data_IF_762298790208
#
_entry.id   IF_762298790208
#
_cell.length_a   1.000
_cell.length_b   1.000
_cell.length_c   1.000
_cell.angle_alpha   90.00
_cell.angle_beta   90.00
_cell.angle_gamma   90.00
#
_symmetry.space_group_name_H-M   'P 1'
#
loop_
_entity.id
_entity.type
_entity.pdbx_description
1 polymer ?
#
# COMPACT_ATOMS: atom_id res chain seq x y z
N UNK A 1 -20.27 6.91 -11.16
CA UNK A 1 -18.62 6.75 -11.65
C UNK A 1 -18.54 5.27 -12.47
N UNK A 2 -17.92 5.50 -13.86
CA UNK A 2 -17.62 4.43 -14.23
C UNK A 2 -15.71 4.14 -15.03
N UNK A 3 -15.96 2.99 -15.03
CA UNK A 3 -13.78 2.63 -15.57
C UNK A 3 -13.62 4.10 -16.33
N UNK A 4 -14.43 4.51 -17.72
CA UNK A 4 -13.92 5.43 -18.19
C UNK A 4 -14.06 6.86 -18.26
N UNK A 5 -14.95 7.48 -16.90
CA UNK A 5 -15.82 8.58 -16.24
C UNK A 5 -14.37 8.61 -15.21
N UNK A 6 -13.26 7.49 -14.46
CA UNK A 6 -12.14 7.64 -13.92
C UNK A 6 -10.91 7.85 -14.41
N UNK A 7 -10.90 7.65 -15.85
CA UNK A 7 -9.65 7.79 -16.75
C UNK A 7 -9.06 6.39 -17.05
N UNK A 8 -9.98 5.63 -17.17
CA UNK A 8 -9.53 4.22 -17.53
C UNK A 8 -10.40 3.25 -18.79
N UNK A 9 -9.84 3.14 -19.64
CA UNK A 9 -10.06 2.29 -20.64
C UNK A 9 -8.77 0.80 -21.41
N UNK A 10 -9.58 0.09 -21.81
CA UNK A 10 -8.89 -1.23 -22.12
C UNK A 10 -7.87 -0.78 -23.25
N UNK A 11 -7.95 -0.20 -24.60
CA UNK A 11 -7.28 0.15 -25.16
C UNK A 11 -5.69 1.03 -24.88
N UNK A 12 -4.46 0.37 -24.98
CA UNK A 12 -3.56 1.34 -25.19
C UNK A 12 -3.18 1.20 -23.43
N UNK A 13 -4.05 0.48 -22.58
CA UNK A 13 -3.48 0.57 -20.84
C UNK A 13 -2.68 0.03 -21.01
N UNK A 14 -0.92 0.66 -20.34
CA UNK A 14 0.32 0.12 -20.41
C UNK A 14 -0.20 -0.96 -19.09
N UNK A 15 0.02 -2.26 -19.29
CA UNK A 15 -0.34 -3.41 -17.81
C UNK A 15 1.27 -3.52 -17.21
N UNK A 16 2.24 -2.70 -17.40
CA UNK A 16 3.03 -2.67 -16.14
C UNK A 16 2.94 -1.72 -15.27
N UNK A 17 2.27 -0.56 -15.60
CA UNK A 17 1.44 0.66 -14.82
C UNK A 17 0.15 0.68 -14.40
N UNK A 18 0.47 -0.29 -13.38
CA UNK A 18 -1.30 -0.08 -12.43
C UNK A 18 -0.98 0.72 -11.98
N UNK A 19 -2.09 2.06 -11.15
CA UNK A 19 -1.97 2.81 -10.81
C UNK A 19 -1.34 2.69 -9.27
N UNK A 20 -0.78 2.96 -8.58
CA UNK A 20 -0.32 2.64 -7.08
C UNK A 20 0.29 1.60 -7.01
N UNK A 21 0.51 0.54 -8.31
CA UNK A 21 1.73 -0.86 -8.17
C UNK A 21 3.52 -0.11 -8.05
N UNK A 22 4.24 -0.59 -7.73
CA UNK A 22 5.87 -1.11 -7.74
C UNK A 22 5.88 -1.98 -8.79
N UNK A 23 6.03 -2.01 -9.88
CA UNK A 23 6.73 -3.21 -11.12
C UNK A 23 8.10 -3.38 -11.61
N UNK A 24 8.33 -4.09 -12.10
CA UNK A 24 9.04 -4.00 -13.00
C UNK A 24 8.83 -3.56 -14.81
N UNK A 25 8.79 -2.73 -14.81
CA UNK A 25 8.28 -2.22 -16.82
C UNK A 25 8.84 -3.51 -17.87
N UNK A 26 7.93 -4.21 -18.50
CA UNK A 26 8.42 -5.37 -18.95
C UNK A 26 7.47 -5.12 -20.26
N UNK A 27 8.48 -5.76 -21.66
CA UNK A 27 7.97 -6.08 -22.74
C UNK A 27 6.77 -6.91 -22.71
N UNK A 28 5.95 -6.81 -23.31
CA UNK A 28 4.67 -7.83 -23.55
C UNK A 28 4.46 -9.56 -23.32
N UNK A 29 5.56 -9.64 -24.10
CA UNK A 29 5.85 -11.27 -24.22
C UNK A 29 6.71 -11.37 -22.79
N UNK A 30 6.87 -10.97 -22.17
CA UNK A 30 8.21 -11.32 -20.98
C UNK A 30 6.61 -11.11 -19.55
N UNK A 31 5.69 -9.84 -19.43
CA UNK A 31 4.60 -9.49 -19.06
C UNK A 31 3.71 -10.38 -18.97
N UNK A 32 3.52 -11.34 -19.98
CA UNK A 32 2.37 -12.52 -20.40
C UNK A 32 2.51 -13.27 -19.54
N UNK A 33 1.49 -14.19 -18.60
CA UNK A 33 1.55 -15.00 -17.85
C UNK A 33 2.05 -16.42 -18.68
N UNK A 34 2.62 -17.29 -18.43
CA UNK A 34 2.89 -18.47 -18.61
C UNK A 34 1.91 -19.83 -18.08
N UNK A 35 0.71 -19.49 -18.44
CA UNK A 35 -0.45 -20.73 -17.44
C UNK A 35 -0.05 -21.54 -18.20
N UNK A 36 -0.21 -22.43 -17.00
CA UNK A 36 0.28 -24.09 -17.06
C UNK A 36 -0.52 -24.97 -15.70
N UNK A 37 -1.10 -26.30 -16.17
CA UNK A 37 -1.52 -27.31 -15.12
C UNK A 37 -0.06 -27.35 -14.15
N UNK A 38 -0.15 -26.65 -13.33
CA UNK A 38 1.22 -27.54 -12.08
C UNK A 38 0.73 -28.40 -11.31
N UNK A 39 -0.22 -28.84 -10.92
CA UNK A 39 -0.96 -30.20 -10.02
C UNK A 39 -2.42 -30.51 -10.30
N UNK A 40 -2.49 -31.72 -9.74
CA UNK A 40 -4.24 -32.61 -9.88
C UNK A 40 -4.88 -31.78 -9.74
N UNK A 41 -4.98 -30.54 -8.55
CA UNK A 41 -5.75 -29.72 -7.92
C UNK A 41 -6.77 -28.51 -8.70
N UNK A 42 -5.47 -27.89 -10.02
CA UNK A 42 -6.46 -26.86 -10.45
C UNK A 42 -5.96 -27.20 -11.78
N UNK A 43 -6.88 -26.64 -12.96
CA UNK A 43 -6.69 -26.78 -14.54
C UNK A 43 -5.59 -26.29 -14.93
N UNK A 44 -5.79 -25.76 -16.12
CA UNK A 44 -4.68 -24.82 -16.80
C UNK A 44 -5.22 -23.24 -16.13
N UNK A 45 -4.00 -22.72 -15.82
CA UNK A 45 -4.47 -21.62 -14.61
C UNK A 45 -3.05 -20.80 -13.99
N UNK A 46 -2.78 -20.02 -13.09
CA UNK A 46 -2.30 -18.87 -12.75
C UNK A 46 -2.44 -18.13 -11.62
N UNK A 47 -2.15 -18.74 -10.35
CA UNK A 47 -2.79 -18.03 -9.08
C UNK A 47 -1.70 -17.48 -8.38
N UNK A 48 -0.57 -16.49 -8.69
CA UNK A 48 0.40 -16.67 -7.21
C UNK A 48 -0.34 -15.78 -6.21
N UNK A 49 0.14 -16.85 -4.76
CA UNK A 49 -0.10 -15.57 -3.92
C UNK A 49 1.69 -15.91 -3.66
N UNK A 50 1.92 -14.98 -2.82
CA UNK A 50 3.25 -14.14 -1.60
C UNK A 50 3.40 -15.62 -0.36
N UNK A 51 5.05 -15.21 -0.26
CA UNK A 51 5.02 -16.02 1.23
C UNK A 51 5.16 -15.50 2.18
N UNK A 52 4.43 -13.70 2.05
CA UNK A 52 4.67 -13.12 3.22
C UNK A 52 3.04 -13.22 3.33
N UNK A 53 2.62 -13.37 5.04
CA UNK A 53 1.75 -12.73 5.50
C UNK A 53 0.91 -11.53 5.58
N UNK A 54 1.79 -10.30 6.14
CA UNK A 54 1.38 -9.06 6.32
C UNK A 54 1.10 -8.44 4.67
N UNK A 55 -0.14 -8.26 5.03
CA UNK A 55 -0.84 -7.66 3.57
C UNK A 55 -2.36 -7.31 3.79
N UNK A 56 -2.53 -5.92 4.05
CA UNK A 56 -4.24 -5.91 4.92
C UNK A 56 -4.43 -4.35 4.69
N UNK A 57 -5.46 -4.03 5.83
CA UNK A 57 -6.18 -2.79 6.00
C UNK A 57 -6.46 -2.34 7.52
N UNK A 58 -6.61 -1.23 7.94
CA UNK A 58 -7.17 -1.26 9.10
C UNK A 58 -8.60 0.15 8.74
N UNK A 59 -9.36 0.08 9.25
CA UNK A 59 -10.07 0.93 9.45
C UNK A 59 -10.99 1.58 10.77
N UNK A 60 -10.74 2.69 11.04
CA UNK A 60 -10.94 3.55 12.06
C UNK A 60 -12.33 4.34 12.16
N UNK A 61 -13.90 3.68 12.58
CA UNK A 61 -15.01 4.29 12.38
C UNK A 61 -15.77 4.22 11.18
N UNK A 62 -14.78 3.41 10.35
CA UNK A 62 -15.49 3.15 9.12
C UNK A 62 -14.88 3.79 8.15
N UNK A 63 -14.13 5.28 8.29
CA UNK A 63 -14.07 6.39 7.66
C UNK A 63 -12.61 6.52 7.07
N UNK A 64 -11.37 6.69 8.30
CA UNK A 64 -9.93 6.68 8.08
C UNK A 64 -9.48 5.18 8.39
N UNK A 65 -8.37 5.10 7.87
CA UNK A 65 -7.13 3.80 7.85
C UNK A 65 -6.24 3.73 7.39
N UNK A 66 -5.49 3.46 7.21
CA UNK A 66 -4.33 2.71 6.24
C UNK A 66 -4.22 1.48 5.61
N UNK A 67 -3.39 0.63 5.00
CA UNK A 67 -3.09 -0.27 4.54
C UNK A 67 -1.72 -0.60 4.04
N UNK A 68 -1.04 -1.31 4.44
CA UNK A 68 0.31 -2.12 4.52
C UNK A 68 0.65 -3.64 3.89
N UNK A 69 1.12 -3.57 3.05
CA UNK A 69 1.70 -4.82 2.38
C UNK A 69 3.55 -5.19 2.42
N UNK A 70 4.14 -6.35 2.43
CA UNK A 70 4.98 -6.58 1.69
C UNK A 70 4.75 -7.37 0.73
N UNK A 71 5.41 -6.83 -0.59
CA UNK A 71 5.13 -7.02 -1.74
C UNK A 71 6.65 -8.19 -1.85
N UNK A 72 6.43 -9.20 -2.35
CA UNK A 72 7.17 -9.80 -2.77
C UNK A 72 6.84 -10.89 -3.97
N UNK A 73 7.00 -10.90 -5.46
CA UNK A 73 6.88 -11.36 -6.55
C UNK A 73 7.42 -12.54 -6.30
N UNK A 74 6.45 -13.54 -7.23
CA UNK A 74 6.67 -15.23 -6.95
C UNK A 74 7.97 -15.48 -8.10
N UNK A 75 8.86 -16.32 -7.57
CA UNK A 75 10.25 -17.15 -8.20
C UNK A 75 9.77 -17.33 -9.57
N UNK A 76 8.49 -17.79 -9.64
CA UNK A 76 8.25 -18.00 -11.75
C UNK A 76 8.87 -16.73 -12.24
N UNK A 77 8.64 -15.64 -11.83
CA UNK A 77 8.74 -14.15 -12.37
C UNK A 77 10.06 -13.66 -11.94
N UNK A 78 10.09 -12.35 -11.54
CA UNK A 78 11.10 -11.22 -11.30
C UNK A 78 11.31 -11.83 -9.34
N UNK A 79 11.21 -13.05 -8.90
CA UNK A 79 11.13 -13.81 -7.90
C UNK A 79 12.12 -12.69 -6.57
N UNK A 80 13.02 -12.05 -7.04
CA UNK A 80 13.98 -11.24 -6.25
C UNK A 80 13.09 -9.80 -5.89
N UNK A 81 11.51 -9.74 -6.31
CA UNK A 81 11.19 -8.31 -6.50
C UNK A 81 10.72 -8.04 -5.17
N UNK A 82 10.94 -7.13 -4.60
CA UNK A 82 10.15 -6.95 -3.42
C UNK A 82 10.14 -5.23 -3.13
N UNK A 83 9.20 -5.27 -2.06
CA UNK A 83 8.99 -3.46 -1.39
C UNK A 83 8.07 -3.85 0.05
N UNK A 84 8.20 -2.56 0.57
CA UNK A 84 7.33 -2.26 1.65
C UNK A 84 6.32 -1.25 1.01
N UNK A 85 5.04 -1.55 1.11
CA UNK A 85 4.06 -0.13 0.64
C UNK A 85 3.07 -0.12 1.52
N UNK A 86 3.18 1.11 2.16
CA UNK A 86 1.31 1.55 2.47
C UNK A 86 0.94 2.34 2.33
N UNK A 87 -0.91 2.70 2.21
CA UNK A 87 -1.40 3.74 1.95
C UNK A 87 -1.63 4.19 3.59
N UNK A 88 -2.23 5.75 3.68
CA UNK A 88 -2.37 6.26 4.78
C UNK A 88 -4.03 7.33 3.96
N UNK A 89 -5.12 6.70 4.55
CA UNK A 89 -6.23 7.28 4.57
C UNK A 89 -6.63 8.48 5.02
N UNK A 90 -6.69 9.53 5.15
CA UNK A 90 -7.45 10.52 6.09
C UNK A 90 -8.40 11.80 5.53
N UNK A 91 -9.66 11.81 5.89
CA UNK A 91 -10.45 13.03 5.44
C UNK A 91 -9.91 13.33 3.69
N UNK A 92 -10.25 12.79 2.70
CA UNK A 92 -10.29 12.56 1.37
C UNK A 92 -8.91 12.22 0.97
N UNK A 93 -8.01 12.42 1.93
CA UNK A 93 -6.56 12.13 1.43
C UNK A 93 -5.93 10.81 1.54
N UNK A 94 -4.70 10.86 0.26
CA UNK A 94 -4.42 9.31 0.44
C UNK A 94 -2.71 9.55 0.45
N UNK A 95 -1.93 9.35 1.42
CA UNK A 95 -0.31 9.24 1.34
C UNK A 95 0.12 7.60 0.94
N UNK A 96 0.87 7.81 0.18
CA UNK A 96 1.54 6.67 -0.06
C UNK A 96 2.87 7.02 -0.32
N UNK A 97 3.56 5.56 0.71
CA UNK A 97 4.36 5.55 0.81
C UNK A 97 5.47 3.97 0.01
N UNK A 98 6.27 4.14 -0.08
CA UNK A 98 7.47 2.88 -0.55
C UNK A 98 8.50 2.96 0.25
N UNK A 99 9.28 1.86 0.63
CA UNK A 99 10.61 1.70 1.61
C UNK A 99 10.60 0.40 0.56
N UNK A 100 12.26 -0.38 1.09
CA UNK A 100 12.52 -1.14 0.65
C UNK A 100 12.94 -1.68 -0.88
N UNK A 101 12.35 -0.87 -1.65
CA UNK A 101 12.28 -1.31 -3.23
C UNK A 101 13.20 -1.77 -3.94
N UNK A 102 13.69 -3.24 -3.81
CA UNK A 102 14.90 -4.02 -4.65
C UNK A 102 14.16 -5.13 -5.43
N UNK A 103 15.46 -5.21 -6.73
CA UNK A 103 15.38 -6.60 -6.93
C UNK A 103 16.60 -6.42 -7.79
N UNK A 104 16.99 -8.27 -9.06
CA UNK A 104 18.31 -8.15 -8.84
C UNK A 104 17.87 -7.93 -11.10
N UNK A 105 16.92 -7.48 -11.24
CA UNK A 105 16.80 -6.87 -12.85
C UNK A 105 17.78 -6.32 -13.55
N UNK A 106 18.34 -6.49 -14.02
CA UNK A 106 19.79 -5.61 -14.73
C UNK A 106 19.18 -4.86 -16.05
N UNK A 107 17.99 -5.45 -16.97
CA UNK A 107 17.66 -5.58 -17.74
C UNK A 107 16.79 -4.11 -17.96
N UNK A 108 15.25 -4.05 -17.06
CA UNK A 108 14.61 -3.47 -17.11
C UNK A 108 14.10 -2.63 -15.89
N UNK A 109 13.70 -1.45 -16.19
CA UNK A 109 13.74 -0.03 -15.09
C UNK A 109 12.17 -1.11 -13.62
N UNK A 110 12.70 -0.37 -12.74
CA UNK A 110 11.39 -0.70 -11.75
C UNK A 110 10.65 0.61 -11.40
N UNK A 111 9.55 0.73 -11.68
CA UNK A 111 8.87 1.98 -11.98
C UNK A 111 7.52 1.59 -10.74
N UNK A 112 7.45 2.95 -9.61
CA UNK A 112 5.75 3.12 -9.06
C UNK A 112 5.36 4.04 -9.75
N UNK A 113 3.94 3.88 -10.26
CA UNK A 113 2.83 4.48 -11.04
C UNK A 113 2.20 5.18 -9.98
N UNK A 114 2.40 6.79 -10.13
CA UNK A 114 1.74 7.58 -9.73
C UNK A 114 0.37 7.79 -9.83
N UNK A 115 -0.35 7.63 -11.43
CA UNK A 115 -1.33 7.90 -12.22
C UNK A 115 -1.03 6.95 -13.46
N UNK A 116 -1.72 6.47 -14.31
CA UNK A 116 -1.95 6.40 -15.59
C UNK A 116 -3.61 6.65 -15.90
N UNK A 117 -3.76 7.49 -17.06
CA UNK A 117 -5.11 8.00 -17.59
C UNK A 117 -5.49 8.16 -18.61
N UNK A 118 -6.06 7.36 -19.42
CA UNK A 118 -6.56 7.29 -20.17
C UNK A 118 -7.13 9.09 -21.03
N UNK A 119 -7.32 9.98 -21.95
CA UNK A 119 -7.31 10.78 -22.78
C UNK A 119 -8.25 10.66 -23.84
N UNK A 120 -10.10 10.37 -23.46
CA UNK A 120 -10.78 10.66 -24.61
C UNK A 120 -11.74 11.24 -25.05
N UNK A 121 -11.73 12.70 -24.43
CA UNK A 121 -12.32 13.59 -24.85
C UNK A 121 -11.50 14.54 -25.76
N UNK A 122 -12.43 15.99 -26.00
CA UNK A 122 -11.48 17.21 -26.37
C UNK A 122 -11.04 17.98 -25.36
N UNK A 123 -11.57 17.84 -23.56
CA UNK A 123 -11.32 18.79 -22.53
C UNK A 123 -9.67 18.15 -22.21
N UNK A 124 -9.59 17.46 -21.69
CA UNK A 124 -8.37 16.25 -22.11
C UNK A 124 -7.18 16.38 -22.78
N UNK A 125 -7.82 16.72 -23.81
CA UNK A 125 -6.64 16.71 -24.87
C UNK A 125 -6.13 18.31 -24.92
N UNK A 126 -6.92 19.33 -24.89
CA UNK A 126 -6.53 20.69 -24.15
C UNK A 126 -6.12 20.69 -23.04
N UNK A 127 -6.36 20.04 -21.73
CA UNK A 127 -5.72 20.62 -20.73
C UNK A 127 -4.53 19.67 -20.51
N UNK A 128 -3.90 18.63 -21.74
CA UNK A 128 -2.75 18.29 -22.01
C UNK A 128 -2.11 18.41 -22.98
N UNK A 129 -2.39 19.31 -23.70
CA UNK A 129 -2.06 19.93 -25.03
C UNK A 129 -0.36 20.41 -24.78
N UNK A 130 -0.21 21.20 -24.20
CA UNK A 130 1.31 21.86 -23.30
C UNK A 130 1.72 20.23 -22.34
N UNK A 131 2.89 19.65 -22.69
CA UNK A 131 3.53 19.14 -21.59
C UNK A 131 3.98 19.57 -20.51
N UNK A 132 3.28 19.04 -19.41
CA UNK A 132 3.95 19.56 -17.98
C UNK A 132 5.52 19.86 -17.74
N UNK A 133 6.14 21.26 -17.73
CA UNK A 133 7.40 21.64 -17.88
C UNK A 133 8.34 21.77 -16.68
N UNK A 134 9.10 21.27 -16.36
CA UNK A 134 9.64 21.85 -15.14
C UNK A 134 9.51 20.52 -13.92
N UNK A 135 10.63 20.62 -12.90
CA UNK A 135 10.61 20.00 -11.82
C UNK A 135 9.39 20.40 -10.79
N UNK A 136 7.88 19.92 -10.69
CA UNK A 136 7.38 20.65 -9.92
C UNK A 136 6.99 19.06 -9.09
N UNK A 137 6.56 19.80 -7.62
CA UNK A 137 6.15 18.72 -7.06
C UNK A 137 4.66 19.03 -6.57
N UNK A 138 3.76 19.41 -7.25
CA UNK A 138 2.54 19.73 -7.22
C UNK A 138 1.82 19.33 -8.78
N UNK A 139 0.59 18.52 -8.89
CA UNK A 139 0.42 17.81 -10.33
C UNK A 139 -1.44 17.73 -9.80
N UNK A 140 -2.08 17.98 -11.32
CA UNK A 140 -3.28 18.09 -10.97
C UNK A 140 -4.18 17.17 -12.71
N UNK A 141 -4.49 16.17 -12.80
CA UNK A 141 -4.93 15.44 -13.83
C UNK A 141 -6.16 16.20 -14.72
N UNK A 142 -6.48 16.25 -15.30
CA UNK A 142 -7.95 16.28 -16.05
C UNK A 142 -9.15 15.63 -15.45
N UNK A 143 -8.82 15.20 -14.61
CA UNK A 143 -10.28 14.35 -13.87
C UNK A 143 -10.61 15.19 -12.45
N UNK A 144 -9.43 16.18 -12.62
CA UNK A 144 -9.79 17.41 -11.35
C UNK A 144 -9.29 16.62 -9.88
N UNK A 145 -8.08 15.63 -9.66
CA UNK A 145 -7.35 14.78 -8.85
C UNK A 145 -6.12 15.55 -8.72
N UNK A 146 -5.90 16.04 -7.26
CA UNK A 146 -4.16 17.38 -7.20
C UNK A 146 -3.39 15.69 -6.71
N UNK A 147 -2.35 16.05 -7.03
CA UNK A 147 -0.86 14.98 -6.42
C UNK A 147 -0.05 15.44 -5.70
N UNK A 148 0.70 15.25 -4.77
CA UNK A 148 1.84 15.93 -4.08
C UNK A 148 2.99 15.16 -4.56
N UNK A 149 3.95 14.99 -4.62
CA UNK A 149 5.11 14.17 -5.64
C UNK A 149 6.46 15.06 -5.49
N UNK A 150 6.60 14.59 -3.89
CA UNK A 150 8.25 15.57 -3.48
C UNK A 150 9.33 14.56 -4.01
N UNK A 151 9.16 13.65 -4.81
CA UNK A 151 10.72 12.83 -5.39
C UNK A 151 10.59 13.29 -6.94
N UNK A 152 11.68 13.15 -7.03
CA UNK A 152 11.89 12.83 -9.11
C UNK A 152 11.13 11.95 -9.30
N UNK A 153 10.09 12.73 -10.50
CA UNK A 153 8.93 11.75 -11.39
C UNK A 153 9.36 12.33 -12.52
N UNK A 154 8.68 11.13 -13.41
CA UNK A 154 8.92 11.52 -14.97
C UNK A 154 7.21 11.23 -15.61
N UNK A 155 7.04 12.56 -16.02
CA UNK A 155 5.55 12.57 -16.63
C UNK A 155 5.76 12.11 -18.39
N UNK A 156 4.85 10.95 -18.80
CA UNK A 156 4.97 10.81 -20.22
C UNK A 156 3.64 10.89 -21.10
N UNK A 157 3.51 11.40 -22.15
CA UNK A 157 2.45 11.91 -22.91
C UNK A 157 2.05 11.13 -23.96
N UNK A 158 1.81 9.89 -24.28
CA UNK A 158 1.56 8.58 -25.36
C UNK A 158 0.16 9.11 -26.15
N UNK A 159 0.72 9.97 -27.28
CA UNK A 159 -0.52 9.84 -28.11
C UNK A 159 -0.56 9.43 -29.63
N UNK A 160 -0.94 8.19 -29.61
CA UNK A 160 -1.18 7.11 -28.79
C UNK A 160 0.02 6.21 -28.27
N UNK A 161 -0.41 5.31 -26.98
CA UNK A 161 -0.01 4.36 -26.92
C UNK A 161 -0.32 3.27 -26.92
N UNK A 162 0.51 2.49 -27.52
CA UNK A 162 0.45 1.14 -27.84
C UNK A 162 -0.08 0.37 -26.85
N UNK A 163 -0.69 -0.80 -26.71
CA UNK A 163 -0.94 -2.55 -25.80
C UNK A 163 -1.66 -3.64 -26.46
N UNK A 164 -2.20 -4.15 -25.67
CA UNK A 164 -2.89 -5.35 -26.09
C UNK A 164 -4.16 -5.73 -25.38
N UNK A 165 -5.27 -6.45 -26.17
CA UNK A 165 -6.06 -6.70 -25.26
C UNK A 165 -5.92 -7.93 -23.95
N UNK A 166 -6.64 -7.78 -23.21
CA UNK A 166 -6.45 -8.68 -22.03
C UNK A 166 -6.42 -10.26 -21.95
N UNK A 167 -7.30 -10.56 -23.34
CA UNK A 167 -8.03 -11.56 -23.61
C UNK A 167 -7.17 -12.67 -24.95
N UNK A 168 -7.20 -11.54 -26.12
CA UNK A 168 -7.12 -12.34 -26.91
C UNK A 168 -5.67 -12.24 -27.24
N UNK A 169 -4.68 -10.81 -26.96
CA UNK A 169 -3.71 -10.40 -26.94
C UNK A 169 -3.18 -9.48 -28.61
N UNK A 170 -4.88 -9.19 -29.02
CA UNK A 170 -4.70 -8.26 -30.16
C UNK A 170 -4.13 -6.68 -29.84
N UNK A 171 -3.27 -6.09 -30.80
CA UNK A 171 -3.14 -4.98 -30.21
C UNK A 171 -4.06 -3.59 -30.37
N UNK A 172 -3.55 -2.92 -29.51
CA UNK A 172 -4.76 -2.16 -29.28
C UNK A 172 -3.63 -0.46 -28.97
N UNK A 173 -4.55 0.87 -29.38
CA UNK A 173 -3.87 1.76 -29.06
C UNK A 173 -5.32 3.02 -28.59
N UNK A 174 -4.36 3.86 -27.72
CA UNK A 174 -5.23 4.92 -27.06
C UNK A 174 -4.56 6.02 -26.61
N UNK A 175 -4.86 7.21 -26.44
CA UNK A 175 -4.45 8.09 -25.85
C UNK A 175 -4.43 8.36 -24.52
N UNK A 176 -2.67 8.33 -24.00
CA UNK A 176 -3.04 8.46 -22.12
C UNK A 176 -1.52 8.94 -22.29
N UNK A 177 -1.83 9.79 -20.73
CA UNK A 177 -0.34 10.12 -19.97
C UNK A 177 0.00 9.36 -18.84
N UNK A 178 0.59 9.30 -18.30
CA UNK A 178 1.14 8.57 -17.43
C UNK A 178 2.35 9.49 -16.51
N UNK A 179 2.08 9.14 -14.90
CA UNK A 179 3.20 10.08 -13.96
C UNK A 179 3.78 9.19 -13.71
N UNK A 180 5.10 8.46 -13.47
CA UNK A 180 5.84 7.56 -13.22
C UNK A 180 7.05 7.64 -11.89
N UNK A 181 7.27 7.42 -10.88
CA UNK A 181 8.61 7.19 -10.34
C UNK A 181 9.51 6.45 -10.57
N UNK A 182 10.44 6.78 -10.91
CA UNK A 182 11.47 5.58 -11.57
C UNK A 182 12.73 5.53 -10.19
N UNK A 183 12.40 3.65 -10.41
CA UNK A 183 14.22 3.94 -9.47
C UNK A 183 14.88 2.93 -10.24
N UNK A 184 14.97 3.19 -11.41
CA UNK A 184 16.17 2.60 -12.23
C UNK A 184 16.10 0.89 -12.17
N UNK A 185 17.29 0.48 -12.48
CA UNK A 185 17.33 -0.93 -12.68
C UNK A 185 18.22 -1.43 -11.46
N UNK A 186 17.65 -2.73 -11.17
CA UNK A 186 18.07 -3.23 -9.95
C UNK A 186 18.00 -2.33 -9.11
N UNK A 187 17.10 -1.54 -8.78
CA UNK A 187 16.98 -1.02 -7.42
C UNK A 187 17.57 -1.47 -5.88
N UNK A 188 18.01 -0.37 -5.08
CA UNK A 188 18.60 -1.42 -3.75
C UNK A 188 18.15 -0.48 -2.64
N UNK A 189 17.39 -0.72 -1.87
CA UNK A 189 16.84 0.03 -0.86
C UNK A 189 15.59 1.57 -1.39
N UNK A 190 15.29 1.24 -2.76
CA UNK A 190 15.16 2.36 -3.17
C UNK A 190 13.51 2.76 -2.62
N UNK A 191 12.86 4.02 -2.35
CA UNK A 191 12.04 4.40 -2.00
C UNK A 191 10.88 5.16 -2.29
N UNK A 192 9.54 5.68 -2.07
CA UNK A 192 8.51 6.80 -2.98
C UNK A 192 8.11 7.41 -1.73
N UNK A 193 7.51 8.56 -1.74
CA UNK A 193 6.45 9.48 -1.54
C UNK A 193 5.68 10.07 -2.27
N UNK A 194 4.37 9.57 -1.98
CA UNK A 194 3.49 10.94 -3.07
C UNK A 194 1.96 10.90 -2.03
N UNK A 195 1.06 11.89 -2.08
CA UNK A 195 0.05 12.37 -1.69
C UNK A 195 -1.04 12.26 -3.08
N UNK A 196 -2.00 12.20 -2.88
CA UNK A 196 -3.62 11.81 -3.63
C UNK A 196 -4.47 12.50 -2.95
N UNK A 197 -5.23 13.58 -3.86
CA UNK A 197 -6.13 13.92 -3.39
C UNK A 197 -6.98 14.55 -4.23
N UNK A 198 -8.47 13.57 -4.08
CA UNK A 198 -9.84 13.37 -4.62
C UNK A 198 -10.22 14.59 -4.86
N UNK A 199 -10.86 15.20 -6.15
CA UNK A 199 -11.48 16.24 -6.52
C UNK A 199 -11.03 17.31 -5.91
N UNK A 200 -9.23 17.78 -5.99
CA UNK A 200 -8.17 18.83 -5.82
C UNK A 200 -9.55 19.92 -6.56
N UNK A 201 -9.93 20.80 -6.02
CA UNK A 201 -10.70 22.10 -6.85
C UNK A 201 -9.24 23.05 -6.74
N UNK A 202 -9.34 24.25 -7.40
CA UNK A 202 -8.30 25.67 -7.69
C UNK A 202 -8.13 26.23 -6.07
N UNK A 203 -8.84 25.87 -5.21
CA UNK A 203 -8.98 26.48 -4.06
C UNK A 203 -7.76 24.99 -3.00
N UNK A 204 -8.30 24.26 -2.88
CA UNK A 204 -7.71 22.95 -2.45
C UNK A 204 -6.27 22.93 -3.17
N UNK A 205 -5.83 22.97 -4.00
CA UNK A 205 -4.19 22.86 -4.70
C UNK A 205 -3.63 24.18 -4.68
N UNK A 206 -4.17 25.59 -4.22
CA UNK A 206 -3.50 27.30 -3.80
C UNK A 206 -3.29 26.77 -2.39
N UNK A 207 -3.81 26.14 -1.74
CA UNK A 207 -4.03 25.71 -0.16
C UNK A 207 -2.49 24.63 -0.11
N UNK A 208 -2.62 23.57 -0.89
CA UNK A 208 -1.16 22.59 -1.00
C UNK A 208 -0.11 23.29 -0.71
N UNK A 209 -0.13 24.31 -1.78
CA UNK A 209 1.23 25.29 -2.61
C UNK A 209 1.73 25.85 -1.60
N UNK A 210 1.15 26.19 -0.07
CA UNK A 210 1.16 26.91 1.12
C UNK A 210 1.87 25.79 2.37
N UNK A 211 1.32 24.64 2.23
CA UNK A 211 1.41 23.33 3.03
C UNK A 211 0.80 22.11 2.87
N UNK A 212 1.50 21.34 2.86
CA UNK A 212 0.67 20.07 2.80
C UNK A 212 0.82 19.36 4.43
N UNK A 213 -0.47 18.85 4.39
CA UNK A 213 -1.36 18.35 5.68
C UNK A 213 -1.09 17.43 6.17
N UNK A 214 0.48 16.74 6.33
CA UNK A 214 0.58 15.47 6.60
C UNK A 214 1.93 15.78 6.92
N UNK A 215 2.53 14.87 7.68
CA UNK A 215 4.15 14.56 8.48
C UNK A 215 4.35 12.88 7.94
N UNK A 216 6.02 13.29 7.75
CA UNK A 216 6.09 11.38 7.45
C UNK A 216 7.01 11.53 8.65
N UNK A 217 6.88 10.91 10.06
CA UNK A 217 7.35 10.82 10.83
C UNK A 217 8.74 9.38 10.63
N UNK A 218 8.31 8.07 9.93
CA UNK A 218 9.08 6.87 9.89
C UNK A 218 8.68 6.47 8.34
N UNK A 219 9.82 6.14 7.81
CA UNK A 219 9.54 5.73 6.24
C UNK A 219 10.98 4.91 6.22
N UNK A 220 10.89 3.50 6.71
CA UNK A 220 12.12 2.48 6.73
C UNK A 220 11.20 1.47 6.66
N UNK A 221 11.96 0.00 6.32
CA UNK A 221 11.82 -0.87 6.52
C UNK A 221 10.85 -1.91 8.01
N UNK A 222 11.53 -1.09 8.87
CA UNK A 222 10.52 -1.26 9.85
C UNK A 222 9.28 -0.99 9.92
N UNK A 223 8.48 0.53 9.83
CA UNK A 223 7.66 1.45 9.72
C UNK A 223 7.47 2.36 8.70
N UNK A 224 6.15 1.92 8.53
CA UNK A 224 5.52 4.20 7.71
C UNK A 224 4.69 4.12 8.57
N UNK A 225 5.39 5.68 9.05
CA UNK A 225 4.01 5.84 9.97
C UNK A 225 3.94 7.34 9.68
N UNK A 226 2.54 8.21 9.82
CA UNK A 226 2.33 9.37 9.08
C UNK A 226 1.63 10.27 10.50
N UNK A 227 1.73 11.40 10.31
CA UNK A 227 0.52 11.90 11.62
C UNK A 227 0.29 12.87 10.51
N UNK A 228 -1.22 13.19 10.78
CA UNK A 228 -2.24 14.43 10.33
C UNK A 228 -2.62 15.63 11.46
N UNK A 229 -3.32 16.31 10.71
CA UNK A 229 -3.83 17.27 11.55
C UNK A 229 -3.42 18.27 12.60
N UNK A 230 -2.13 18.62 13.06
CA UNK A 230 -1.40 18.98 13.50
C UNK A 230 -1.33 18.02 15.47
N UNK A 231 -0.81 16.63 14.18
CA UNK A 231 -0.64 15.49 15.87
C UNK A 231 -1.70 15.27 16.30
N UNK A 232 -2.95 15.43 15.77
CA UNK A 232 -4.34 14.86 16.16
C UNK A 232 -4.49 13.23 15.48
N UNK A 233 -3.95 13.02 14.95
CA UNK A 233 -4.39 11.53 13.96
C UNK A 233 -2.89 11.22 13.60
N UNK A 234 -2.11 9.71 14.04
CA UNK A 234 -0.73 9.10 14.17
C UNK A 234 -1.90 7.88 13.24
N UNK A 235 -0.86 7.54 12.09
CA UNK A 235 -1.53 6.06 11.30
C UNK A 235 0.15 5.54 11.34
N UNK A 236 0.05 4.25 11.24
CA UNK A 236 1.31 3.45 12.03
C UNK A 236 1.26 1.64 10.89
N UNK A 237 1.75 1.37 10.20
CA UNK A 237 1.98 0.41 9.75
C UNK A 237 3.53 -0.06 9.74
N UNK A 238 3.55 -1.08 10.04
CA UNK A 238 4.19 -1.79 11.48
C UNK A 238 4.96 -2.81 10.73
N UNK A 239 5.63 -3.04 9.82
CA UNK A 239 6.23 -4.18 9.28
C UNK A 239 7.09 -5.38 10.17
N UNK A 240 7.43 -4.51 10.93
CA UNK A 240 8.54 -5.58 11.91
C UNK A 240 7.96 -4.96 13.53
N UNK A 241 8.52 -6.20 14.29
CA UNK A 241 8.44 -5.73 15.47
C UNK A 241 9.49 -4.59 16.09
N UNK A 242 8.74 -3.61 16.89
CA UNK A 242 9.46 -1.90 16.67
C UNK A 242 10.53 -2.43 17.56
N UNK A 243 11.58 -2.42 17.75
CA UNK A 243 13.08 -2.34 18.25
C UNK A 243 13.17 -1.34 19.40
N UNK A 244 12.49 0.22 18.91
CA UNK A 244 12.78 1.24 19.76
C UNK A 244 11.28 2.17 20.07
N UNK A 245 11.35 2.71 20.68
CA UNK A 245 10.19 3.33 20.91
C UNK A 245 9.72 4.22 20.08
N UNK A 246 8.48 3.89 19.34
CA UNK A 246 7.74 5.10 17.95
C UNK A 246 7.90 6.47 18.43
N UNK A 247 7.69 7.13 17.24
CA UNK A 247 7.68 8.67 17.09
C UNK A 247 6.12 8.33 17.43
N UNK A 248 5.65 9.61 17.97
CA UNK A 248 4.20 9.80 17.87
C UNK A 248 3.77 10.31 19.55
N UNK A 249 2.52 10.71 19.62
CA UNK A 249 2.08 11.25 21.28
C UNK A 249 1.80 9.92 22.18
N UNK A 250 0.94 9.13 21.35
CA UNK A 250 0.76 8.20 22.05
C UNK A 250 0.99 6.71 22.30
N UNK A 251 1.30 6.24 20.94
CA UNK A 251 1.77 4.86 20.85
C UNK A 251 3.23 4.82 21.13
N UNK A 252 3.83 3.81 22.41
CA UNK A 252 5.21 3.57 22.05
C UNK A 252 5.61 2.28 21.59
N UNK A 253 5.03 1.56 21.77
CA UNK A 253 5.50 0.28 21.36
C UNK A 253 4.47 -0.82 20.91
N UNK A 254 4.89 -1.60 20.30
CA UNK A 254 3.65 -2.91 19.85
C UNK A 254 4.83 -4.37 20.00
N UNK A 255 4.26 -5.20 20.43
CA UNK A 255 5.10 -6.73 20.30
C UNK A 255 5.29 -6.89 19.24
N UNK A 256 4.32 -7.25 18.08
CA UNK A 256 4.68 -7.34 16.81
C UNK A 256 4.35 -6.71 15.97
N UNK A 257 4.44 -7.03 14.40
CA UNK A 257 4.25 -6.37 13.50
C UNK A 257 2.33 -6.22 13.33
N UNK A 258 1.97 -4.92 13.42
CA UNK A 258 0.68 -4.46 13.14
C UNK A 258 0.30 -3.22 12.18
N UNK A 259 -1.23 -3.12 12.29
CA UNK A 259 -1.45 -1.90 11.79
C UNK A 259 -2.46 -1.34 13.70
N UNK A 260 -1.79 0.30 13.34
CA UNK A 260 -2.61 1.06 14.15
C UNK A 260 -3.03 2.34 13.98
N UNK A 261 -4.17 2.76 14.55
CA UNK A 261 -4.66 4.45 13.96
C UNK A 261 -4.82 4.84 15.44
N UNK A 262 -3.69 6.25 16.03
CA UNK A 262 -4.31 6.51 17.38
C UNK A 262 -4.88 8.06 16.68
N UNK A 263 -6.09 8.90 17.45
CA UNK A 263 -6.77 9.81 17.15
C UNK A 263 -7.28 10.78 18.17
N UNK A 264 -6.84 11.41 18.83
CA UNK A 264 -6.84 12.67 19.84
C UNK A 264 -8.56 12.96 19.16
N UNK A 265 -9.50 12.62 20.35
CA UNK A 265 -10.82 13.49 20.53
C UNK A 265 -10.81 14.33 21.11
N UNK A 266 -10.22 14.90 22.20
CA UNK A 266 -9.96 15.26 23.16
C UNK A 266 -8.56 15.89 23.64
N UNK A 267 -8.21 16.84 24.52
CA UNK A 267 -7.35 16.23 25.86
C UNK A 267 -7.08 15.51 26.59
N UNK A 268 -8.02 14.97 26.68
CA UNK A 268 -8.11 13.75 27.61
C UNK A 268 -8.67 12.46 27.34
N UNK A 269 -8.88 12.43 25.45
CA UNK A 269 -9.52 11.00 25.15
C UNK A 269 -8.75 11.01 23.54
N UNK A 270 -8.77 9.56 23.67
CA UNK A 270 -8.22 8.87 22.51
C UNK A 270 -8.97 7.86 21.66
N UNK A 271 -9.39 7.72 20.41
CA UNK A 271 -9.15 6.64 19.75
C UNK A 271 -8.04 6.00 20.03
N UNK A 272 -8.03 4.42 20.13
CA UNK A 272 -7.00 3.43 19.45
C UNK A 272 -7.44 2.49 18.36
N UNK A 273 -7.32 2.52 17.14
CA UNK A 273 -7.55 1.17 16.82
C UNK A 273 -6.32 0.42 16.24
N UNK A 274 -6.55 -0.93 16.47
CA UNK A 274 -5.90 -1.71 16.45
C UNK A 274 -5.93 -2.85 15.24
N UNK A 275 -5.11 -3.60 14.34
CA UNK A 275 -5.56 -4.65 13.32
C UNK A 275 -4.13 -5.27 12.88
N UNK A 276 -4.64 -6.71 12.94
CA UNK A 276 -3.20 -7.62 12.70
C UNK A 276 -3.78 -7.80 11.37
N UNK A 277 -2.73 -7.52 9.88
CA UNK A 277 -3.11 -8.27 8.65
C UNK A 277 -3.10 -9.66 8.39
N UNK A 278 -2.30 -10.96 9.12
CA UNK A 278 -1.90 -11.92 8.95
C UNK A 278 -3.22 -12.57 9.28
N UNK A 279 -3.65 -13.00 8.54
CA UNK A 279 -5.35 -13.55 8.24
C UNK A 279 -5.35 -15.09 9.04
N UNK A 280 -3.94 -15.63 9.28
CA UNK A 280 -3.45 -16.38 10.38
C UNK A 280 -4.21 -17.85 9.93
N UNK A 281 -4.33 -18.23 8.84
CA UNK A 281 -4.78 -19.50 8.32
C UNK A 281 -3.89 -20.67 8.81
N UNK A 282 -2.90 -20.52 8.70
CA UNK A 282 -2.12 -21.90 9.62
C UNK A 282 -1.03 -20.73 10.41
N UNK A 283 -0.05 -21.60 11.18
CA UNK A 283 1.02 -20.79 11.82
C UNK A 283 2.32 -21.96 11.54
N UNK A 284 3.12 -20.66 11.37
CA UNK A 284 5.21 -21.38 11.21
C UNK A 284 5.40 -20.65 9.93
N UNK A 285 6.49 -20.66 9.37
CA UNK A 285 6.64 -20.41 8.57
C UNK A 285 5.60 -20.85 7.29
N UNK A 286 6.16 -19.47 5.63
CA UNK A 286 5.18 -19.89 4.83
C UNK A 286 5.45 -21.12 4.25
N UNK A 287 4.43 -21.98 4.06
CA UNK A 287 4.14 -23.22 3.25
C UNK A 287 4.28 -23.12 1.47
N UNK A 288 6.10 -23.61 1.54
CA UNK A 288 6.56 -23.02 0.54
C UNK A 288 7.15 -24.64 0.31
N UNK A 289 7.93 -24.73 -0.92
CA UNK A 289 7.62 -26.17 -1.65
C UNK A 289 9.45 -25.33 -2.76
N UNK A 290 10.79 -25.67 -2.19
CA UNK A 290 11.78 -25.19 -3.06
C UNK A 290 12.52 -26.33 -4.27
N UNK A 291 12.57 -25.37 -5.29
CA UNK A 291 13.84 -26.46 -6.00
C UNK A 291 14.85 -26.92 -5.63
N UNK A 292 15.96 -27.12 -6.15
CA UNK A 292 17.26 -27.66 -6.25
C UNK A 292 17.76 -26.04 -6.11
N UNK A 293 17.47 -25.20 -6.74
CA UNK A 293 18.11 -23.89 -6.73
C UNK A 293 17.59 -23.06 -5.53
N UNK A 294 16.56 -23.31 -4.72
CA UNK A 294 16.18 -22.66 -3.71
C UNK A 294 14.97 -21.91 -3.64
N UNK A 295 15.05 -21.80 -5.33
CA UNK A 295 13.30 -20.83 -5.83
C UNK A 295 12.06 -21.69 -5.26
N UNK A 296 11.01 -20.90 -5.04
CA UNK A 296 9.67 -21.16 -4.66
C UNK A 296 8.94 -21.96 -5.80
N UNK A 297 8.33 -22.93 -6.11
CA UNK A 297 7.68 -23.80 -6.99
C UNK A 297 6.40 -23.36 -6.86
N UNK A 298 5.82 -22.73 -7.77
CA UNK A 298 4.62 -22.59 -8.10
C UNK A 298 3.63 -24.08 -8.10
N UNK A 299 2.58 -23.78 -6.83
CA UNK A 299 1.60 -24.87 -6.46
C UNK A 299 0.17 -24.10 -6.29
N UNK A 300 -0.73 -24.80 -6.56
CA UNK A 300 -2.10 -24.29 -6.55
C UNK A 300 -2.55 -24.17 -5.76
N UNK A 301 -3.68 -22.82 -5.42
CA UNK A 301 -4.15 -22.75 -3.94
C UNK A 301 -5.34 -24.12 -3.88
N UNK A 302 -5.65 -24.62 -4.50
CA UNK A 302 -6.47 -25.96 -4.36
C UNK A 302 -5.57 -26.92 -3.71
N UNK A 303 -4.31 -27.20 -3.78
CA UNK A 303 -3.76 -28.07 -2.91
C UNK A 303 -2.83 -27.81 -1.83
N UNK A 304 -3.50 -26.42 -1.22
CA UNK A 304 -3.16 -26.51 0.58
C UNK A 304 -3.97 -27.07 1.07
N UNK A 305 -3.57 -27.53 2.17
CA UNK A 305 -4.31 -28.51 3.22
C UNK A 305 -5.30 -27.12 3.98
N UNK A 306 -4.37 -25.95 4.17
CA UNK A 306 -5.23 -24.63 5.08
C UNK A 306 -6.51 -24.10 4.06
N UNK A 307 -6.42 -24.26 3.32
CA UNK A 307 -7.51 -23.15 2.37
C UNK A 307 -8.82 -23.06 3.05
N UNK A 308 -9.11 -24.04 3.94
CA UNK A 308 -10.45 -24.05 4.69
C UNK A 308 -10.49 -24.18 6.28
N UNK A 309 -9.19 -23.41 6.62
CA UNK A 309 -8.88 -23.02 8.28
C UNK A 309 -9.98 -21.99 8.83
N UNK A 310 -10.22 -21.59 9.49
CA UNK A 310 -10.69 -20.36 10.57
C UNK A 310 -9.30 -19.61 10.54
N UNK A 311 -9.26 -18.51 10.52
CA UNK A 311 -8.73 -17.50 10.64
C UNK A 311 -8.29 -18.11 11.97
N UNK A 312 -7.26 -18.32 12.30
CA UNK A 312 -6.08 -17.67 14.04
C UNK A 312 -6.35 -16.53 14.56
N UNK A 313 -6.47 -16.52 15.99
CA UNK A 313 -6.71 -15.28 16.85
C UNK A 313 -4.55 -15.06 17.19
N UNK A 314 -4.44 -14.01 16.97
CA UNK A 314 -3.29 -13.57 16.91
C UNK A 314 -3.22 -12.30 18.05
N UNK A 315 -2.86 -12.55 19.45
CA UNK A 315 -2.41 -11.16 20.18
C UNK A 315 -1.69 -10.33 19.98
N UNK A 316 -2.10 -9.14 20.01
CA UNK A 316 -1.29 -8.20 19.61
C UNK A 316 -0.92 -7.15 20.90
N UNK A 317 -0.19 -6.57 22.23
CA UNK A 317 0.32 -6.11 22.96
C UNK A 317 0.57 -4.58 22.65
N UNK A 318 -0.28 -3.34 22.69
CA UNK A 318 0.24 -2.26 22.74
C UNK A 318 0.73 -1.68 24.14
N UNK A 319 1.70 -0.88 23.98
CA UNK A 319 1.99 0.30 25.05
C UNK A 319 2.06 1.36 24.60
N UNK A 320 1.22 2.33 25.60
CA UNK A 320 1.02 4.11 25.42
C UNK A 320 1.51 4.15 26.37
N UNK A 321 1.82 6.02 25.81
CA UNK A 321 2.61 6.63 26.96
C UNK A 321 1.52 7.50 27.99
N UNK A 322 1.96 7.29 29.00
CA UNK A 322 1.09 7.46 30.24
C UNK A 322 -0.07 6.40 30.76
N UNK A 323 -1.03 6.96 31.97
CA UNK A 323 -1.98 6.05 32.30
C UNK A 323 -3.13 6.48 31.58
N UNK A 324 -3.99 5.33 31.47
CA UNK A 324 -5.11 5.54 30.25
C UNK A 324 -6.40 4.63 31.37
N UNK A 325 -7.55 4.63 31.27
CA UNK A 325 -8.43 3.89 31.24
C UNK A 325 -8.95 3.49 30.69
N UNK A 326 -9.56 2.44 30.38
CA UNK A 326 -9.88 1.99 28.35
C UNK A 326 -11.74 0.68 29.17
N UNK A 327 -12.12 1.10 28.77
CA UNK A 327 -13.57 -0.21 28.76
C UNK A 327 -12.88 -1.53 28.66
N UNK A 328 -12.76 -2.76 29.02
CA UNK A 328 -12.28 -3.90 29.07
C UNK A 328 -13.42 -4.65 27.92
N UNK A 329 -12.96 -4.69 27.04
CA UNK A 329 -13.98 -6.12 25.90
C UNK A 329 -13.49 -7.50 25.39
N UNK A 330 -14.12 -8.01 25.47
CA UNK A 330 -13.84 -9.91 24.82
C UNK A 330 -12.63 -9.64 23.81
N UNK A 331 -12.18 -8.41 23.40
CA UNK A 331 -10.87 -8.53 22.94
C UNK A 331 -9.86 -7.40 23.38
N UNK A 332 -10.33 -6.62 24.30
CA UNK A 332 -8.88 -5.57 24.56
C UNK A 332 -8.94 -5.64 26.11
N UNK A 333 -7.93 -5.99 26.65
CA UNK A 333 -8.15 -5.77 27.90
C UNK A 333 -6.65 -5.21 28.60
N UNK A 334 -6.49 -4.80 29.63
CA UNK A 334 -5.55 -3.71 30.09
C UNK A 334 -4.71 -5.19 30.85
N UNK A 335 -3.44 -5.05 30.33
CA UNK A 335 -2.13 -6.11 31.03
C UNK A 335 -1.24 -5.47 32.08
N UNK A 336 -0.68 -4.25 31.73
CA UNK A 336 -0.64 -3.59 32.77
C UNK A 336 -0.39 -1.95 32.99
N UNK A 337 -0.70 -1.44 34.16
CA UNK A 337 -0.59 -0.03 34.08
C UNK A 337 0.02 0.79 34.47
N UNK A 338 0.80 1.82 34.53
CA UNK A 338 1.60 2.37 35.95
C UNK A 338 1.76 4.07 35.56
N UNK A 339 2.23 5.23 36.25
CA UNK A 339 2.31 6.63 36.10
C UNK A 339 2.54 6.79 35.09
N UNK A 340 3.41 6.05 33.93
CA UNK A 340 4.25 6.39 32.56
C UNK A 340 3.63 5.04 31.36
N UNK A 341 3.00 4.52 31.87
CA UNK A 341 2.52 3.40 30.50
C UNK A 341 1.15 2.74 30.71
N UNK A 342 0.63 2.83 29.90
CA UNK A 342 -0.78 1.61 29.82
C UNK A 342 -0.06 1.17 28.55
N UNK A 343 -0.25 -0.70 29.20
CA UNK A 343 -0.09 -2.22 28.12
C UNK A 343 -1.49 -2.71 28.23
N UNK A 344 -2.12 -2.73 26.75
CA UNK A 344 -3.32 -3.40 26.32
C UNK A 344 -2.69 -4.46 25.06
N UNK A 345 -3.65 -5.68 25.31
CA UNK A 345 -3.83 -6.80 24.58
C UNK A 345 -5.17 -6.92 23.78
N UNK A 346 -4.53 -6.46 22.63
CA UNK A 346 -5.81 -6.99 21.46
C UNK A 346 -5.83 -8.60 21.37
N UNK A 347 -6.82 -8.78 21.10
CA UNK A 347 -7.01 -10.53 20.04
C UNK A 347 -7.80 -10.46 19.40
N UNK A 348 -6.85 -10.30 18.46
CA UNK A 348 -7.14 -9.98 16.62
C UNK A 348 -7.24 -11.18 15.95
N UNK A 349 -8.23 -11.57 14.93
CA UNK A 349 -8.87 -12.15 14.45
C UNK A 349 -9.51 -11.23 12.89
N UNK A 350 -9.14 -12.14 11.56
CA UNK A 350 -9.48 -12.25 10.21
C UNK A 350 -9.21 -10.86 9.97
N UNK A 351 -7.68 -10.18 10.18
CA UNK A 351 -7.54 -8.67 9.88
C UNK A 351 -8.64 -7.97 10.49
N UNK A 352 -9.41 -8.19 10.94
CA UNK A 352 -10.70 -7.11 11.48
C UNK A 352 -9.88 -6.03 12.46
N UNK A 353 -10.22 -5.04 11.66
CA UNK A 353 -9.90 -3.67 13.24
C UNK A 353 -10.85 -3.67 14.31
N UNK A 354 -9.93 -3.42 15.38
CA UNK A 354 -10.42 -3.55 17.35
C UNK A 354 -10.22 -1.31 17.50
N UNK A 355 -11.33 -1.46 17.96
CA UNK A 355 -11.12 -0.06 18.57
C UNK A 355 -11.85 0.00 19.60
N UNK A 356 -10.71 0.77 20.56
CA UNK A 356 -11.17 1.78 21.79
C UNK A 356 -10.74 2.77 22.43
N UNK A 357 -11.99 2.91 22.93
CA UNK A 357 -11.48 5.00 23.95
C UNK A 357 -10.74 4.55 25.23
N UNK A 358 -9.75 5.52 24.85
CA UNK A 358 -8.81 5.67 26.30
C UNK A 358 -9.30 7.17 26.91
N UNK A 359 -9.60 7.09 28.36
CA UNK A 359 -9.54 8.17 28.91
C UNK A 359 -8.56 8.37 29.71
N UNK A 360 -8.17 9.70 30.33
CA UNK A 360 -6.97 10.07 31.36
C UNK A 360 -7.18 10.10 32.37
#
# INVERSE_FOLDING_TARGET
>A
MTPATSGWVQPGFDWNRIPGTTSIHLPWELLKANVLNVDRYSGIEEMLYSDEAFAGGLSQQGADGNFGMILHEHDKYNGTHRARKSFHFLDGMIVCLGSDIENANLEYPTETTVFQLAVTDKQGREFWKDAPAGNRKLWTDHLGTGYYVPVAARFEKNFPQLSRMQNTGAETKGDWVSLVIDHGKAPKAAGYEYAVFPQADAQRMSALQKRIPYKVLRKDRGAHIVQFGGDRVTSYVLFDTPQADLPGALLQRADTSCLVMTRQESAKQWLLTVAQPDLALYRGASDEAFDAGGKRIERSIYSRPWINNESGEIAVTVTLRGHWKVEETPYCRIVSADKRQTQLRFLCREGRSFEVRLTK
#
